data_IF_873508216187
#
_entry.id   IF_873508216187
#
_cell.length_a   1.000
_cell.length_b   1.000
_cell.length_c   1.000
_cell.angle_alpha   90.00
_cell.angle_beta   90.00
_cell.angle_gamma   90.00
#
_symmetry.space_group_name_H-M   'P 1'
#
loop_
_entity.id
_entity.type
_entity.pdbx_description
1 polymer ?
#
# COMPACT_ATOMS: atom_id res chain seq x y z
N UNK A 1 -8.51 -11.41 -1.56
CA UNK A 1 -7.93 -9.87 -0.78
C UNK A 1 -8.98 -9.40 -0.21
N UNK A 2 -8.71 -8.62 0.59
CA UNK A 2 -9.55 -7.21 1.53
C UNK A 2 -9.32 -6.07 1.08
N UNK A 3 -10.13 -5.44 0.57
CA UNK A 3 -9.89 -3.93 0.38
C UNK A 3 -10.63 -3.23 1.30
N UNK A 4 -10.07 -2.41 2.27
CA UNK A 4 -10.32 -1.73 3.29
C UNK A 4 -10.20 -0.25 2.74
N UNK A 5 -11.23 0.50 3.18
CA UNK A 5 -11.30 1.79 3.15
C UNK A 5 -12.79 2.34 2.65
N UNK A 6 -12.80 3.66 2.61
CA UNK A 6 -13.69 4.31 2.10
C UNK A 6 -14.04 5.10 0.41
N UNK A 7 -14.55 5.97 0.07
CA UNK A 7 -14.38 6.52 -1.49
C UNK A 7 -14.51 6.16 -2.66
N UNK A 8 -13.99 7.08 -3.54
CA UNK A 8 -14.27 6.46 -5.07
C UNK A 8 -12.48 5.66 -5.34
N UNK A 9 -12.17 5.81 -4.56
CA UNK A 9 -10.19 4.93 -4.57
C UNK A 9 -10.28 3.52 -4.06
N UNK A 10 -11.52 2.88 -3.22
CA UNK A 10 -11.86 2.07 -2.55
C UNK A 10 -12.22 0.86 -3.85
N UNK A 11 -13.28 1.91 -4.41
CA UNK A 11 -14.48 1.71 -5.48
C UNK A 11 -13.72 1.46 -6.33
N UNK A 12 -12.68 1.85 -6.67
CA UNK A 12 -11.79 1.46 -8.08
C UNK A 12 -11.41 0.30 -8.27
N UNK A 13 -10.68 0.85 -6.80
CA UNK A 13 -9.52 -1.00 -6.60
C UNK A 13 -10.54 -2.09 -6.43
N UNK A 14 -11.90 -1.69 -6.23
CA UNK A 14 -12.12 -3.25 -5.75
C UNK A 14 -13.09 -4.13 -7.28
N UNK A 15 -13.63 -2.58 -7.98
CA UNK A 15 -14.18 -3.03 -9.03
C UNK A 15 -13.25 -3.45 -10.30
N UNK A 16 -11.77 -3.29 -10.09
CA UNK A 16 -10.82 -3.38 -11.23
C UNK A 16 -10.33 -5.00 -10.52
N UNK A 17 -10.55 -5.41 -8.93
CA UNK A 17 -9.91 -6.79 -8.75
C UNK A 17 -11.01 -7.96 -9.13
N UNK A 18 -10.16 -8.75 -10.22
CA UNK A 18 -11.11 -9.83 -11.11
C UNK A 18 -11.57 -10.55 -10.48
N UNK A 19 -11.53 -10.90 -8.98
CA UNK A 19 -12.37 -11.70 -8.28
C UNK A 19 -11.90 -11.89 -6.92
N UNK A 20 -12.69 -12.06 -5.94
CA UNK A 20 -12.07 -12.60 -4.32
C UNK A 20 -11.69 -11.50 -3.50
N UNK A 21 -12.34 -10.04 -3.90
CA UNK A 21 -11.85 -8.96 -3.27
C UNK A 21 -13.24 -8.69 -2.51
N UNK A 22 -13.29 -8.30 -0.98
CA UNK A 22 -13.98 -8.44 -0.28
C UNK A 22 -13.75 -7.17 -0.02
N UNK A 23 -14.68 -5.62 0.06
CA UNK A 23 -14.89 -4.36 0.48
C UNK A 23 -14.96 -4.55 1.78
N UNK A 24 -14.38 -3.86 2.65
CA UNK A 24 -14.50 -3.34 3.96
C UNK A 24 -14.71 -1.72 4.35
N UNK A 25 -15.76 -0.86 4.39
CA UNK A 25 -15.58 0.46 4.84
C UNK A 25 -15.04 0.55 6.26
N UNK A 26 -15.29 -0.41 7.17
CA UNK A 26 -14.26 -0.04 8.06
C UNK A 26 -13.22 -0.23 8.41
N UNK A 27 -12.50 0.64 9.06
CA UNK A 27 -11.04 0.82 9.31
C UNK A 27 -10.91 0.13 10.97
N UNK A 28 -11.32 -1.01 11.36
CA UNK A 28 -10.95 -1.36 13.11
C UNK A 28 -10.18 -2.26 12.90
N UNK A 29 -9.26 -2.55 13.80
CA UNK A 29 -9.07 -3.46 14.45
C UNK A 29 -8.13 -3.82 16.15
N UNK A 30 -8.61 -4.85 16.56
CA UNK A 30 -8.21 -5.90 15.79
C UNK A 30 -9.33 -6.75 15.69
N UNK A 31 -9.54 -7.66 14.61
CA UNK A 31 -10.95 -8.17 13.78
C UNK A 31 -10.14 -9.52 13.21
N UNK A 32 -11.47 -10.51 13.24
CA UNK A 32 -11.26 -11.84 12.36
C UNK A 32 -10.71 -11.26 11.21
N UNK A 33 -10.08 -12.35 10.28
CA UNK A 33 -9.31 -11.90 9.70
C UNK A 33 -9.60 -13.72 8.56
N UNK A 34 -10.28 -13.31 7.61
CA UNK A 34 -10.45 -14.39 6.71
C UNK A 34 -9.09 -15.11 6.91
N UNK A 35 -8.72 -16.84 6.74
CA UNK A 35 -7.87 -17.68 7.17
C UNK A 35 -7.08 -17.86 5.61
N UNK A 36 -7.81 -17.15 4.65
CA UNK A 36 -7.37 -17.86 3.31
C UNK A 36 -6.72 -16.37 2.79
N UNK A 37 -6.89 -14.96 3.65
CA UNK A 37 -6.54 -13.98 2.98
C UNK A 37 -5.31 -13.47 2.11
N UNK A 38 -4.72 -13.55 1.22
CA UNK A 38 -3.08 -13.25 0.61
C UNK A 38 -3.38 -11.73 1.39
N UNK A 39 -4.03 -11.08 0.77
CA UNK A 39 -3.41 -9.51 1.43
C UNK A 39 -4.66 -8.48 1.42
N UNK A 40 -3.95 -7.13 2.27
CA UNK A 40 -4.88 -6.31 2.64
C UNK A 40 -4.66 -4.97 1.47
N UNK A 41 -5.22 -4.51 0.96
CA UNK A 41 -5.45 -3.16 0.17
C UNK A 41 -5.94 -1.95 1.40
N UNK A 42 -5.19 -1.17 1.76
CA UNK A 42 -5.92 -0.01 2.52
C UNK A 42 -6.02 1.25 1.63
N UNK A 43 -6.97 1.51 1.70
CA UNK A 43 -6.91 2.95 1.12
C UNK A 43 -7.63 3.92 1.57
N UNK A 44 -7.67 5.10 1.15
CA UNK A 44 -8.50 6.34 1.94
C UNK A 44 -7.91 7.08 2.89
N UNK A 45 -6.76 6.71 3.41
CA UNK A 45 -5.76 7.51 4.85
C UNK A 45 -4.55 8.12 4.05
N UNK A 46 -4.32 9.12 4.12
CA UNK A 46 -3.03 9.79 3.78
C UNK A 46 -2.29 9.48 4.93
N UNK A 47 -2.66 9.46 5.66
CA UNK A 47 -1.78 8.15 7.09
C UNK A 47 -2.62 7.34 7.62
N UNK A 48 -1.47 5.87 7.23
CA UNK A 48 -2.39 4.68 7.66
C UNK A 48 -2.71 4.37 9.16
N UNK A 49 -3.77 4.32 10.13
CA UNK A 49 -3.79 4.49 11.30
C UNK A 49 -2.70 3.44 11.74
N UNK A 50 -1.70 3.98 12.91
CA UNK A 50 -0.46 3.15 13.11
C UNK A 50 -1.07 1.68 14.10
N UNK A 51 -1.89 1.72 14.43
CA UNK A 51 -3.08 0.63 15.29
C UNK A 51 -3.18 -0.52 14.26
N UNK A 52 -3.85 -0.06 13.19
CA UNK A 52 -4.19 -1.05 11.43
C UNK A 52 -2.99 -1.89 11.32
N UNK A 53 -1.55 -1.03 11.27
CA UNK A 53 -0.48 -1.08 10.79
C UNK A 53 0.26 -2.18 11.66
N UNK A 54 0.20 -1.55 12.81
CA UNK A 54 0.57 -3.22 14.01
C UNK A 54 0.09 -3.94 14.04
N UNK A 55 -1.37 -4.21 13.52
CA UNK A 55 -2.01 -5.66 13.88
C UNK A 55 -1.86 -6.51 12.09
N UNK A 56 -1.99 -5.57 11.34
CA UNK A 56 -1.19 -6.73 10.28
C UNK A 56 0.05 -7.11 10.05
N UNK A 57 0.97 -6.14 10.82
CA UNK A 57 2.51 -6.67 11.04
C UNK A 57 2.52 -7.74 11.94
N UNK A 58 2.10 -7.81 13.31
CA UNK A 58 1.91 -8.64 14.11
C UNK A 58 1.33 -10.15 13.33
N UNK A 59 0.47 -10.12 12.53
CA UNK A 59 -0.61 -11.46 12.23
C UNK A 59 0.17 -11.57 10.58
N UNK A 60 1.48 -11.03 10.56
CA UNK A 60 2.00 -11.61 9.55
C UNK A 60 1.55 -11.54 8.01
N UNK A 61 0.29 -10.05 7.96
CA UNK A 61 -0.44 -9.98 7.04
C UNK A 61 0.38 -9.12 6.04
N UNK A 62 0.63 -9.90 4.61
CA UNK A 62 0.71 -8.72 3.63
C UNK A 62 -0.11 -7.26 3.46
N UNK A 63 0.81 -6.23 2.94
CA UNK A 63 -0.57 -5.05 2.77
C UNK A 63 0.30 -4.49 2.10
N UNK A 64 -0.93 -3.72 1.40
CA UNK A 64 -0.51 -2.75 0.16
C UNK A 64 -1.51 -0.91 0.88
N UNK A 65 -0.92 0.37 0.97
CA UNK A 65 -1.34 1.21 1.25
C UNK A 65 -1.56 1.80 -0.49
N UNK A 66 -2.40 1.70 -0.35
CA UNK A 66 -2.78 3.06 -1.98
C UNK A 66 -4.07 4.25 -1.27
N UNK A 67 -2.95 5.58 -1.46
CA UNK A 67 -3.67 6.55 -1.00
C UNK A 67 -3.85 7.96 -2.24
N UNK A 68 -4.57 8.83 -2.51
CA UNK A 68 -3.66 10.47 -3.24
C UNK A 68 -2.90 11.20 -1.94
N UNK A 69 -2.18 12.27 -2.20
CA UNK A 69 -1.85 12.97 -1.54
C UNK A 69 -1.69 14.02 -2.77
N UNK A 70 -2.19 15.00 -2.30
CA UNK A 70 -1.51 16.70 -3.04
C UNK A 70 -2.20 16.74 -4.79
N UNK A 71 -3.03 15.65 -4.60
CA UNK A 71 -3.73 15.57 -6.51
C UNK A 71 -2.46 14.26 -7.05
N UNK A 72 -1.79 13.63 -6.21
CA UNK A 72 -0.60 12.79 -6.70
C UNK A 72 -1.34 11.48 -6.33
N UNK A 73 -1.80 10.34 -7.19
CA UNK A 73 -1.60 8.94 -6.58
C UNK A 73 -0.38 8.45 -6.11
N UNK A 74 -0.50 7.36 -4.56
CA UNK A 74 0.08 6.52 -4.49
C UNK A 74 0.28 5.42 -3.70
N UNK A 75 0.87 4.46 -4.29
CA UNK A 75 0.34 3.31 -4.15
C UNK A 75 1.82 2.28 -3.65
N UNK A 76 1.75 2.09 -2.35
CA UNK A 76 3.01 1.61 -1.96
C UNK A 76 3.58 2.12 -0.76
N UNK A 77 4.74 1.23 0.04
CA UNK A 77 5.12 0.27 -0.62
C UNK A 77 4.11 -0.79 -0.68
N UNK A 78 4.42 -1.92 -0.81
CA UNK A 78 4.04 -3.18 -0.90
C UNK A 78 4.36 -4.02 0.55
N UNK A 79 3.91 -3.66 1.26
CA UNK A 79 4.63 -4.42 2.56
C UNK A 79 4.14 -5.42 2.83
N UNK A 80 5.92 -6.90 2.47
CA UNK A 80 5.68 -7.77 2.87
C UNK A 80 6.10 -8.20 4.52
N UNK A 81 5.41 -8.25 5.90
CA UNK A 81 6.53 -8.26 7.11
C UNK A 81 7.37 -9.68 7.30
N UNK A 82 8.31 -9.02 7.57
CA UNK A 82 9.85 -9.85 7.82
C UNK A 82 10.53 -9.56 6.53
N UNK A 83 10.20 -9.16 5.40
CA UNK A 83 11.23 -8.94 3.98
C UNK A 83 11.19 -7.45 3.62
N UNK A 84 10.07 -6.50 3.26
CA UNK A 84 9.92 -5.35 2.72
C UNK A 84 10.18 -4.53 4.16
N UNK A 85 10.55 -3.32 3.74
CA UNK A 85 10.42 -2.02 5.01
C UNK A 85 8.61 -2.02 5.11
N UNK A 86 8.74 -1.98 6.74
CA UNK A 86 7.19 -1.47 6.78
C UNK A 86 6.94 -0.14 6.92
N UNK A 87 5.63 0.00 7.32
CA UNK A 87 5.00 1.75 7.12
C UNK A 87 5.58 2.48 7.95
N UNK A 88 5.74 1.51 9.00
CA UNK A 88 6.76 2.58 10.57
C UNK A 88 8.18 2.78 10.34
N UNK A 89 8.69 1.97 9.21
CA UNK A 89 10.29 2.17 8.41
C UNK A 89 10.18 3.21 7.61
N UNK A 90 8.62 3.91 6.90
CA UNK A 90 9.14 5.00 6.05
C UNK A 90 8.89 5.80 6.96
N UNK A 91 7.57 5.56 7.73
CA UNK A 91 7.78 7.43 8.51
C UNK A 91 9.11 7.41 9.37
N UNK A 92 9.89 6.85 10.01
CA UNK A 92 11.11 6.81 10.54
C UNK A 92 11.76 7.65 9.71
N UNK A 93 11.72 7.07 8.26
CA UNK A 93 12.57 7.63 7.39
C UNK A 93 12.01 8.94 6.98
N UNK A 94 11.20 9.35 6.78
CA UNK A 94 10.62 10.74 6.66
C UNK A 94 10.80 11.57 7.97
N UNK A 95 10.88 11.20 9.02
CA UNK A 95 11.44 11.74 10.65
C UNK A 95 12.39 12.21 10.50
N UNK A 96 13.66 11.20 9.70
CA UNK A 96 14.84 11.15 9.63
C UNK A 96 14.99 12.90 8.84
N UNK A 97 14.29 13.07 7.40
CA UNK A 97 14.54 14.06 6.28
C UNK A 97 14.17 15.20 6.92
N UNK A 98 12.86 15.21 8.12
CA UNK A 98 12.03 16.60 8.45
C UNK A 98 11.70 15.92 9.77
N UNK A 99 12.25 16.54 10.71
CA UNK A 99 11.84 16.48 11.88
C UNK A 99 10.70 16.71 12.93
N UNK A 100 9.83 17.61 11.85
CA UNK A 100 8.35 18.30 12.00
C UNK A 100 7.60 17.43 11.88
N UNK A 101 7.82 16.13 10.76
CA UNK A 101 7.43 15.32 10.14
C UNK A 101 6.01 14.85 11.71
N UNK A 102 6.67 14.62 12.45
CA UNK A 102 5.09 13.16 13.10
C UNK A 102 4.38 14.43 13.65
N UNK A 103 4.89 16.00 13.87
CA UNK A 103 3.23 16.77 14.10
C UNK A 103 2.52 16.86 12.89
N UNK A 104 2.76 16.47 11.31
CA UNK A 104 2.25 17.26 10.21
C UNK A 104 1.72 15.49 10.41
N UNK A 105 2.10 14.42 10.24
CA UNK A 105 1.73 12.88 9.98
C UNK A 105 0.23 12.80 10.91
N UNK A 106 0.69 13.34 12.47
CA UNK A 106 -0.78 13.55 13.23
C UNK A 106 -2.01 14.29 12.81
N UNK A 107 -1.27 15.43 12.12
CA UNK A 107 -2.68 16.25 11.69
C UNK A 107 -3.03 15.58 10.41
N UNK A 108 -2.46 14.89 9.40
CA UNK A 108 -2.66 13.86 8.35
C UNK A 108 -3.74 13.07 8.69
N UNK A 109 -3.38 12.46 9.89
CA UNK A 109 -4.67 10.86 10.86
C UNK A 109 -6.18 11.84 10.19
N UNK A 110 -6.62 10.46 9.79
CA UNK A 110 -8.03 10.13 9.29
C UNK A 110 -8.44 11.40 8.27
N UNK A 111 -7.86 11.77 7.68
CA UNK A 111 -7.87 12.47 6.47
C UNK A 111 -8.11 11.79 5.34
N UNK A 112 -8.77 12.08 3.87
CA UNK A 112 -8.62 11.23 2.88
C UNK A 112 -8.30 12.37 2.26
N UNK A 113 -7.40 12.11 1.15
CA UNK A 113 -6.86 13.31 0.13
C UNK A 113 -7.51 12.80 -1.66
N UNK A 114 -8.44 14.17 -1.91
CA UNK A 114 -8.84 14.12 -3.09
C UNK A 114 -8.15 14.10 -4.08
N UNK A 115 -8.34 13.51 -5.37
CA UNK A 115 -7.53 13.87 -6.36
C UNK A 115 -8.59 13.50 -7.75
N UNK A 116 -8.42 13.88 -8.99
CA UNK A 116 -9.01 14.01 -9.93
C UNK A 116 -9.56 12.78 -10.52
N UNK A 117 -10.34 12.45 -11.66
CA UNK A 117 -11.14 10.87 -11.22
C UNK A 117 -10.12 10.22 -12.35
N UNK A 118 -9.49 10.71 -13.38
CA UNK A 118 -7.93 10.40 -13.97
C UNK A 118 -6.88 9.92 -13.20
N UNK A 119 -7.02 10.40 -11.81
CA UNK A 119 -5.27 10.18 -11.03
C UNK A 119 -6.40 8.97 -10.22
N UNK A 120 -7.48 9.00 -9.81
CA UNK A 120 -8.11 7.49 -8.63
C UNK A 120 -8.14 6.70 -9.79
N UNK A 121 -8.38 6.92 -10.92
CA UNK A 121 -8.32 5.76 -12.28
C UNK A 121 -6.65 5.06 -12.44
N UNK A 122 -6.22 5.90 -12.77
CA UNK A 122 -4.92 5.55 -12.70
C UNK A 122 -4.21 4.97 -11.59
N UNK A 123 -4.25 5.67 -10.69
CA UNK A 123 -3.82 4.95 -8.96
C UNK A 123 -4.45 3.23 -8.94
N UNK A 124 -5.78 3.39 -9.08
CA UNK A 124 -6.06 1.73 -8.85
C UNK A 124 -5.67 0.78 -9.74
N UNK A 125 -5.57 0.93 -10.92
CA UNK A 125 -4.86 0.66 -11.86
C UNK A 125 -3.58 -0.01 -11.49
N UNK A 126 -2.44 0.78 -11.20
CA UNK A 126 -1.51 0.60 -10.55
C UNK A 126 -1.42 -0.25 -9.45
N UNK A 127 -2.15 0.20 -8.31
CA UNK A 127 -2.49 -0.87 -7.42
C UNK A 127 -2.64 -2.12 -7.49
N UNK A 128 -4.10 -3.42 -8.38
CA UNK A 128 -4.12 -3.55 -9.01
C UNK A 128 -3.08 -4.41 -9.80
N UNK A 129 -2.52 -3.66 -10.24
CA UNK A 129 -1.06 -4.29 -10.92
C UNK A 129 -0.02 -4.93 -10.09
N UNK A 130 0.18 -4.05 -9.03
CA UNK A 130 1.15 -4.33 -7.40
C UNK A 130 0.74 -5.53 -7.08
N UNK A 131 -0.99 -5.74 -6.84
CA UNK A 131 -1.48 -7.37 -6.20
C UNK A 131 -1.31 -8.17 -6.92
N UNK A 132 -1.41 -7.73 -8.66
CA UNK A 132 -1.26 -9.31 -9.39
C UNK A 132 0.01 -9.59 -9.51
N UNK A 133 1.36 -8.92 -9.30
CA UNK A 133 2.36 -9.25 -9.64
C UNK A 133 2.84 -10.15 -8.24
N UNK A 134 2.48 -9.63 -6.85
CA UNK A 134 2.28 -10.56 -5.53
C UNK A 134 1.72 -12.12 -5.67
N UNK A 135 0.43 -11.77 -6.08
CA UNK A 135 -0.49 -13.18 -6.27
C UNK A 135 0.21 -14.22 -7.37
N UNK A 136 0.94 -13.60 -8.12
CA UNK A 136 1.46 -14.05 -9.69
C UNK A 136 0.79 -14.51 -10.53
N UNK A 137 -0.58 -13.84 -10.28
CA UNK A 137 -1.95 -14.04 -11.51
C UNK A 137 -1.17 -13.02 -12.55
N UNK A 138 -0.67 -14.13 -13.23
CA UNK A 138 -0.27 -12.96 -14.81
C UNK A 138 -1.58 -13.03 -15.57
N UNK A 139 -1.29 -11.74 -16.04
CA UNK A 139 -1.96 -11.64 -16.86
C UNK A 139 -1.81 -12.53 -18.25
N UNK A 140 -2.99 -12.47 -19.61
CA UNK A 140 -2.58 -12.96 -20.89
C UNK A 140 -1.17 -13.16 -21.62
N UNK A 141 -0.86 -14.36 -22.11
CA UNK A 141 0.98 -13.93 -22.55
C UNK A 141 0.93 -12.79 -23.34
N UNK A 142 -0.14 -12.20 -24.23
CA UNK A 142 -0.47 -10.98 -24.80
C UNK A 142 0.35 -9.84 -24.06
N UNK A 143 0.32 -9.60 -22.92
CA UNK A 143 0.59 -8.55 -21.98
C UNK A 143 1.80 -8.61 -21.48
N UNK A 144 2.94 -9.76 -21.44
CA UNK A 144 4.08 -9.78 -20.63
C UNK A 144 5.17 -8.81 -21.52
N UNK A 145 5.49 -8.58 -20.61
CA UNK A 145 7.32 -7.60 -21.03
C UNK A 145 8.26 -8.50 -20.38
N UNK A 146 8.22 -8.65 -19.65
CA UNK A 146 9.06 -10.17 -18.63
C UNK A 146 8.66 -11.31 -17.45
N UNK A 147 9.53 -12.33 -17.58
CA UNK A 147 9.03 -13.65 -17.43
C UNK A 147 9.60 -14.31 -15.88
N UNK A 148 9.67 -13.23 -15.35
CA UNK A 148 9.94 -13.85 -14.03
C UNK A 148 9.26 -13.04 -12.86
N UNK A 149 8.78 -13.62 -11.87
CA UNK A 149 8.22 -13.04 -10.41
C UNK A 149 9.11 -12.25 -9.40
N UNK A 150 8.61 -11.08 -9.31
CA UNK A 150 9.31 -10.30 -8.43
C UNK A 150 9.66 -10.62 -7.55
N UNK A 151 10.64 -10.24 -6.77
CA UNK A 151 11.09 -10.94 -5.75
C UNK A 151 10.13 -10.16 -4.37
N UNK A 152 9.94 -10.10 -3.53
CA UNK A 152 9.43 -9.56 -2.31
C UNK A 152 10.26 -8.12 -2.13
N UNK A 153 11.55 -8.10 -2.34
CA UNK A 153 12.35 -7.14 -2.10
C UNK A 153 11.84 -5.98 -3.44
N UNK A 154 12.20 -6.64 -4.44
CA UNK A 154 11.36 -5.53 -5.24
C UNK A 154 10.19 -4.87 -5.06
N UNK A 155 9.12 -5.44 -3.82
CA UNK A 155 7.63 -5.06 -3.91
C UNK A 155 8.06 -3.94 -2.79
N UNK A 156 8.44 -3.52 -2.01
CA UNK A 156 9.20 -2.42 -1.23
C UNK A 156 9.51 -1.05 -1.83
N UNK A 157 8.93 -1.11 -2.93
CA UNK A 157 8.92 0.24 -3.11
C UNK A 157 7.37 1.04 -3.47
N UNK A 158 7.25 2.32 -3.16
CA UNK A 158 6.11 3.52 -3.62
C UNK A 158 6.58 3.99 -5.42
N UNK A 159 5.14 3.64 -5.96
CA UNK A 159 5.22 4.26 -6.76
C UNK A 159 4.13 5.87 -6.72
N UNK A 160 4.61 6.90 -7.02
CA UNK A 160 3.93 7.76 -7.31
C UNK A 160 3.21 8.35 -8.56
N UNK A 161 2.47 8.61 -9.07
CA UNK A 161 1.28 8.60 -10.22
C UNK A 161 0.93 10.16 -10.38
N UNK A 162 1.63 11.12 -11.04
CA UNK A 162 1.02 12.15 -11.18
C UNK A 162 0.72 12.23 -12.59
N UNK A 163 -0.47 12.17 -12.45
CA UNK A 163 -1.47 12.07 -13.94
C UNK A 163 -1.24 13.56 -14.84
N UNK A 164 -0.81 14.72 -14.45
CA UNK A 164 -1.38 16.25 -14.79
C UNK A 164 0.33 16.33 -15.34
N UNK A 165 1.14 15.54 -14.92
CA UNK A 165 2.78 16.15 -15.18
C UNK A 165 2.96 15.17 -16.09
N UNK A 166 1.83 13.65 -16.80
CA UNK A 166 2.24 12.62 -16.83
C UNK A 166 3.53 11.97 -16.41
N UNK A 167 3.77 11.70 -15.28
CA UNK A 167 4.75 10.71 -14.64
C UNK A 167 4.60 9.88 -13.66
N UNK A 168 5.74 8.84 -13.60
CA UNK A 168 5.61 7.91 -12.25
C UNK A 168 6.97 7.64 -11.81
N UNK A 169 6.71 8.08 -10.50
CA UNK A 169 7.75 7.61 -9.86
C UNK A 169 8.11 7.04 -9.24
N UNK A 170 9.15 6.02 -8.47
CA UNK A 170 9.24 4.70 -7.77
C UNK A 170 10.18 5.37 -7.14
N UNK A 171 9.73 5.13 -5.47
CA UNK A 171 10.68 5.28 -4.41
C UNK A 171 11.36 4.17 -3.66
N UNK A 172 11.98 3.35 -3.42
CA UNK A 172 12.39 2.45 -2.75
C UNK A 172 12.71 2.63 -1.34
N UNK A 173 11.80 1.95 -0.84
CA UNK A 173 12.46 1.82 0.95
C UNK A 173 12.82 0.69 1.45
N UNK A 174 13.62 1.39 2.69
CA UNK A 174 14.59 0.47 2.64
C UNK A 174 14.43 0.28 4.57
N UNK A 175 14.44 -1.14 5.41
CA UNK A 175 14.23 -1.47 6.37
C UNK A 175 14.77 -0.26 7.28
N UNK A 176 14.23 0.42 8.26
CA UNK A 176 14.76 1.29 9.42
C UNK A 176 15.81 0.90 10.63
N UNK A 177 16.89 1.52 10.45
CA UNK A 177 17.96 0.26 11.75
C UNK A 177 17.34 0.39 13.20
N UNK A 178 16.85 1.34 13.63
CA UNK A 178 15.72 1.84 14.50
C UNK A 178 14.31 1.23 14.80
N UNK A 179 13.86 0.89 13.80
CA UNK A 179 12.47 -0.63 13.53
C UNK A 179 12.18 -1.38 14.36
N UNK A 180 11.42 -1.66 14.97
CA UNK A 180 10.82 -3.04 15.60
C UNK A 180 11.25 -3.85 14.16
N UNK A 181 10.33 -3.48 13.33
CA UNK A 181 10.61 -4.35 12.45
C UNK A 181 11.90 -4.89 11.78
N UNK A 182 13.02 -4.59 12.07
CA UNK A 182 14.45 -4.74 11.51
C UNK A 182 15.27 -5.93 12.38
N UNK A 183 14.13 -6.01 13.77
CA UNK A 183 14.67 -7.41 14.50
C UNK A 183 14.48 -8.75 14.67
N UNK A 184 13.06 -8.21 13.33
CA UNK A 184 12.39 -9.71 12.85
C UNK A 184 12.61 -10.15 11.64
N UNK A 185 13.52 -11.27 11.76
CA UNK A 185 13.96 -12.33 10.54
C UNK A 185 13.17 -12.64 9.95
N UNK A 186 12.81 -12.87 8.69
CA UNK A 186 11.75 -13.83 7.88
C UNK A 186 11.80 -14.96 8.68
N UNK A 187 10.76 -15.66 8.99
CA UNK A 187 10.61 -16.82 9.16
C UNK A 187 10.61 -17.79 8.05
#
# INVERSE_FOLDING_TARGET
MLVVGRGPLADAVCASLRRGAAVDHRIAYPRPLPTDLAAVVLTDSVVTPPDVVRHLMHDGIPHLPVRCRDGVGVVGPFVVPGRTACLHCVELTRCDLDREWPFLAAQLGGHAASASPTTLTATAAFAVGRVHDFLGDRLPFSQRTTHTRPSPLEMGHSQEIDTAAGTVRRRRWRRHPVCPCSGHAPA
#
